data_IF_146413882427
#
_entry.id   IF_146413882427
#
_cell.length_a   1.000
_cell.length_b   1.000
_cell.length_c   1.000
_cell.angle_alpha   90.00
_cell.angle_beta   90.00
_cell.angle_gamma   90.00
#
_symmetry.space_group_name_H-M   'P 1'
#
loop_
_entity.id
_entity.type
_entity.pdbx_description
1 polymer ?
#
# COMPACT_ATOMS: atom_id res chain seq x y z
N UNK A 1 9.81 16.64 18.34
CA UNK A 1 8.72 16.05 17.29
C UNK A 1 9.31 14.57 16.77
N UNK A 2 8.16 13.64 17.10
CA UNK A 2 8.65 12.42 15.90
C UNK A 2 8.01 12.65 15.04
N UNK A 3 8.81 12.07 13.75
CA UNK A 3 8.28 12.62 12.20
C UNK A 3 8.23 10.97 11.73
N UNK A 4 6.77 10.68 11.20
CA UNK A 4 6.38 9.54 10.80
C UNK A 4 5.81 10.23 8.85
N UNK A 5 5.60 9.30 7.86
CA UNK A 5 5.20 9.57 6.94
C UNK A 5 4.06 8.71 7.19
N UNK A 6 2.99 8.92 6.31
CA UNK A 6 1.89 7.46 6.23
C UNK A 6 0.90 8.38 4.85
N UNK A 7 0.48 7.29 4.14
CA UNK A 7 0.04 6.96 2.74
C UNK A 7 -1.45 8.01 2.93
N UNK A 8 -1.73 9.27 1.57
CA UNK A 8 -2.89 9.44 2.28
C UNK A 8 -3.57 9.88 0.95
N UNK A 9 -2.57 9.77 -0.52
CA UNK A 9 -2.97 9.90 -1.84
C UNK A 9 -1.75 8.74 -2.65
N UNK A 10 -2.60 7.77 -3.62
CA UNK A 10 -1.42 7.41 -4.79
C UNK A 10 -2.40 7.55 -5.93
N UNK A 11 -1.71 7.59 -6.81
CA UNK A 11 -1.45 6.80 -8.41
C UNK A 11 -1.70 6.09 -9.12
N UNK A 12 -2.35 5.28 -9.60
CA UNK A 12 -2.29 3.93 -10.33
C UNK A 12 -2.72 4.58 -12.01
N UNK A 13 -2.00 3.74 -12.62
CA UNK A 13 -2.20 3.35 -14.43
C UNK A 13 -1.46 2.36 -14.63
N UNK A 14 -2.49 1.30 -15.76
CA UNK A 14 -1.78 0.12 -16.22
C UNK A 14 -2.12 0.52 -17.92
N UNK A 15 -0.86 0.57 -18.00
CA UNK A 15 -0.78 0.85 -19.70
C UNK A 15 -1.58 1.74 -20.24
N UNK A 16 -1.93 1.63 -21.31
CA UNK A 16 -3.44 2.70 -21.81
C UNK A 16 -4.72 2.76 -21.23
N UNK A 17 -4.86 1.68 -19.44
CA UNK A 17 -5.56 2.00 -19.33
C UNK A 17 -6.16 3.29 -18.61
N UNK A 18 -7.15 3.93 -18.00
CA UNK A 18 -7.26 5.11 -17.17
C UNK A 18 -6.52 5.54 -16.05
N UNK A 19 -6.24 6.51 -15.59
CA UNK A 19 -5.66 6.49 -14.92
C UNK A 19 -6.30 6.61 -13.28
N UNK A 20 -6.32 5.69 -12.29
CA UNK A 20 -7.08 6.20 -11.29
C UNK A 20 -6.19 7.30 -10.13
N UNK A 21 -6.70 7.99 -9.78
CA UNK A 21 -6.27 9.40 -8.76
C UNK A 21 -6.99 8.85 -7.31
N UNK A 22 -6.41 8.73 -6.00
CA UNK A 22 -7.30 8.48 -4.78
C UNK A 22 -6.38 9.15 -3.77
N UNK A 23 -7.59 10.10 -2.98
CA UNK A 23 -6.97 11.40 -2.11
C UNK A 23 -8.25 10.80 -0.81
N UNK A 24 -7.13 10.70 0.43
CA UNK A 24 -7.47 10.68 1.72
C UNK A 24 -7.22 12.02 2.05
N UNK A 25 -8.39 12.98 2.78
CA UNK A 25 -8.48 14.62 2.83
C UNK A 25 -8.39 14.16 4.62
N UNK A 26 -8.03 13.65 5.44
CA UNK A 26 -7.79 13.60 6.33
C UNK A 26 -8.63 13.96 7.79
N UNK A 27 -8.45 15.79 7.49
CA UNK A 27 -9.22 16.44 8.63
C UNK A 27 -10.56 16.56 8.36
N UNK A 28 -10.80 15.71 6.54
CA UNK A 28 -12.61 15.92 6.39
C UNK A 28 -13.30 14.50 6.36
N UNK A 29 -12.46 13.58 6.97
CA UNK A 29 -12.39 12.09 6.36
C UNK A 29 -13.35 12.01 4.97
N UNK A 30 -12.69 12.77 3.82
CA UNK A 30 -13.26 12.62 2.77
C UNK A 30 -12.28 12.11 1.91
N UNK A 31 -13.32 11.19 0.91
CA UNK A 31 -11.81 10.51 -0.18
C UNK A 31 -12.80 11.28 -1.28
N UNK A 32 -11.51 11.60 -2.32
CA UNK A 32 -11.91 11.82 -3.60
C UNK A 32 -11.11 10.50 -4.63
N UNK A 33 -11.75 10.52 -5.39
CA UNK A 33 -11.77 9.28 -6.86
C UNK A 33 -11.33 9.88 -7.99
N UNK A 34 -10.37 10.36 -8.55
CA UNK A 34 -10.30 10.36 -10.05
C UNK A 34 -10.13 9.80 -11.05
N UNK A 35 -10.48 9.58 -12.41
CA UNK A 35 -10.41 8.78 -13.20
C UNK A 35 -10.44 9.59 -14.44
N UNK A 36 -8.96 9.48 -15.43
CA UNK A 36 -8.37 10.44 -16.34
C UNK A 36 -8.95 11.92 -15.58
N UNK A 37 -8.49 12.36 -14.30
CA UNK A 37 -8.51 14.12 -13.87
C UNK A 37 -10.22 13.85 -13.64
N UNK A 38 -11.13 13.87 -13.79
CA UNK A 38 -12.60 13.65 -13.59
C UNK A 38 -12.73 13.33 -12.55
N UNK A 39 -13.27 14.26 -11.39
CA UNK A 39 -14.06 13.98 -10.08
C UNK A 39 -15.05 13.27 -9.90
N UNK A 40 -15.20 11.77 -9.56
CA UNK A 40 -15.91 10.58 -9.37
C UNK A 40 -16.98 11.34 -8.22
N UNK A 41 -18.30 11.72 -8.97
CA UNK A 41 -19.47 11.99 -7.58
C UNK A 41 -20.29 10.00 -7.70
N UNK A 42 -19.88 10.18 -6.16
CA UNK A 42 -20.81 8.72 -5.14
C UNK A 42 -21.07 9.34 -4.06
N UNK A 43 -21.75 8.29 -3.84
CA UNK A 43 -22.43 8.57 -2.54
C UNK A 43 -21.72 6.86 -1.47
N UNK A 44 -20.67 7.44 -0.83
CA UNK A 44 -20.07 6.32 0.48
C UNK A 44 -20.73 5.68 1.34
N UNK A 45 -20.59 4.14 0.74
CA UNK A 45 -21.11 3.39 2.07
C UNK A 45 -21.32 3.94 3.09
N UNK A 46 -21.96 3.99 4.10
CA UNK A 46 -22.46 3.98 5.75
C UNK A 46 -22.33 3.25 6.62
N UNK A 47 -21.85 2.56 8.56
CA UNK A 47 -22.56 2.06 8.61
C UNK A 47 -23.89 1.47 8.66
N UNK A 48 -24.42 2.24 7.92
CA UNK A 48 -25.97 1.66 8.30
C UNK A 48 -26.07 0.83 6.77
N UNK A 49 -25.48 1.04 6.03
CA UNK A 49 -25.57 0.24 4.55
C UNK A 49 -24.63 -1.14 4.81
N UNK A 50 -24.53 -1.55 6.01
CA UNK A 50 -23.44 -3.07 5.95
C UNK A 50 -24.34 -4.06 5.36
N UNK A 51 -25.51 -4.04 5.31
CA UNK A 51 -26.09 -5.21 5.04
C UNK A 51 -26.65 -5.02 3.39
N UNK A 52 -25.87 -4.19 2.70
CA UNK A 52 -25.62 -4.48 1.13
C UNK A 52 -24.55 -4.37 0.81
N UNK A 53 -24.24 -6.10 0.29
CA UNK A 53 -22.96 -6.39 -0.29
C UNK A 53 -22.20 -4.93 -1.26
N UNK A 54 -21.27 -4.24 -1.17
CA UNK A 54 -20.19 -4.01 -1.94
C UNK A 54 -20.50 -3.04 -3.09
N UNK A 55 -20.48 -1.39 -2.88
CA UNK A 55 -20.88 -0.63 -4.00
C UNK A 55 -20.20 -0.54 -5.48
N UNK A 56 -20.51 -0.79 -6.35
CA UNK A 56 -20.12 -0.25 -7.63
C UNK A 56 -20.13 1.98 -7.79
N UNK A 57 -18.48 1.80 -7.45
CA UNK A 57 -18.69 3.33 -7.94
C UNK A 57 -18.22 3.98 -9.22
N UNK A 58 -17.56 3.15 -10.24
CA UNK A 58 -17.05 2.95 -11.56
C UNK A 58 -16.65 1.85 -12.58
N UNK A 59 -17.53 1.89 -13.93
CA UNK A 59 -16.77 1.30 -14.49
C UNK A 59 -16.80 1.68 -15.64
N UNK A 60 -15.88 1.27 -16.49
CA UNK A 60 -15.51 1.63 -18.36
C UNK A 60 -15.58 0.92 -18.96
N UNK A 61 -15.55 0.71 -20.18
CA UNK A 61 -15.67 -0.53 -21.33
C UNK A 61 -14.35 -0.79 -21.61
N UNK A 62 -13.38 -0.35 -20.88
CA UNK A 62 -11.89 -1.02 -21.01
C UNK A 62 -11.98 -1.77 -19.62
N UNK A 63 -12.83 -2.04 -19.11
CA UNK A 63 -12.86 -3.01 -17.91
C UNK A 63 -12.51 -2.51 -16.49
N UNK A 64 -12.12 -1.25 -16.24
CA UNK A 64 -11.81 -0.84 -15.02
C UNK A 64 -12.36 -0.73 -14.15
N UNK A 65 -13.04 -1.22 -13.40
CA UNK A 65 -13.75 -1.19 -12.18
C UNK A 65 -12.88 -0.98 -10.65
N UNK A 66 -13.90 -0.10 -10.37
CA UNK A 66 -13.70 0.71 -8.52
C UNK A 66 -14.91 0.40 -8.14
N UNK A 67 -14.80 -0.09 -6.98
CA UNK A 67 -15.79 -0.33 -6.02
C UNK A 67 -15.74 -0.20 -4.20
N UNK A 68 -16.81 0.03 -3.78
CA UNK A 68 -16.29 0.32 -2.39
C UNK A 68 -16.86 -1.06 -1.76
N UNK A 69 -16.03 -2.21 -1.21
CA UNK A 69 -16.53 -3.41 -0.48
C UNK A 69 -17.28 -3.44 0.42
N UNK A 70 -16.53 -2.66 1.92
CA UNK A 70 -16.95 -2.06 3.13
C UNK A 70 -17.37 -0.26 3.18
N UNK A 71 -17.02 0.09 4.57
CA UNK A 71 -17.51 1.56 4.57
C UNK A 71 -15.93 1.95 4.88
N UNK A 72 -14.60 1.51 4.77
CA UNK A 72 -13.14 1.93 4.44
C UNK A 72 -12.66 1.44 4.10
N UNK A 73 -13.14 0.46 3.04
CA UNK A 73 -12.39 -0.49 1.91
C UNK A 73 -12.72 -0.38 0.47
N UNK A 74 -11.75 -0.02 -0.29
CA UNK A 74 -11.82 0.14 -2.04
C UNK A 74 -11.28 -0.95 -2.68
N UNK A 75 -11.89 -1.45 -3.74
CA UNK A 75 -11.29 -1.97 -4.50
C UNK A 75 -11.14 -1.40 -6.18
N UNK A 76 -10.06 -1.42 -6.74
CA UNK A 76 -9.59 -0.70 -7.88
C UNK A 76 -8.88 -2.12 -8.46
N UNK A 77 -9.84 -2.67 -10.03
CA UNK A 77 -9.45 -3.39 -10.78
C UNK A 77 -9.46 -3.28 -12.13
N UNK A 78 -7.65 -3.27 -12.91
CA UNK A 78 -7.89 -3.30 -13.98
C UNK A 78 -8.00 -4.98 -15.17
N UNK A 79 -8.99 -4.90 -15.39
CA UNK A 79 -10.03 -6.34 -15.57
C UNK A 79 -8.68 -7.12 -16.88
N UNK A 80 -8.81 -6.38 -18.16
CA UNK A 80 -7.94 -6.71 -19.01
C UNK A 80 -6.47 -7.37 -18.76
N UNK A 81 -5.76 -7.04 -17.40
CA UNK A 81 -4.52 -7.42 -17.28
C UNK A 81 -4.22 -8.12 -15.96
N UNK A 82 -5.51 -7.84 -15.33
CA UNK A 82 -5.92 -8.98 -13.90
C UNK A 82 -5.43 -8.23 -12.45
N UNK A 83 -4.92 -7.00 -12.93
CA UNK A 83 -3.99 -6.44 -11.81
C UNK A 83 -5.34 -5.34 -10.77
N UNK A 84 -4.99 -5.67 -9.81
CA UNK A 84 -6.28 -5.26 -8.76
C UNK A 84 -5.04 -4.28 -7.49
N UNK A 85 -5.83 -3.59 -6.82
CA UNK A 85 -5.60 -2.80 -6.13
C UNK A 85 -6.74 -2.68 -4.98
N UNK A 86 -6.24 -3.15 -3.68
CA UNK A 86 -6.97 -2.94 -2.34
C UNK A 86 -6.45 -1.78 -1.85
N UNK A 87 -7.93 -0.89 -1.04
CA UNK A 87 -7.36 0.28 -0.19
C UNK A 87 -8.10 0.26 0.78
N UNK A 88 -7.93 0.30 2.19
CA UNK A 88 -8.44 0.29 3.46
C UNK A 88 -8.05 1.58 4.07
N UNK A 89 -8.93 2.08 4.20
CA UNK A 89 -8.77 3.71 5.11
C UNK A 89 -8.74 3.45 6.37
N UNK A 90 -7.71 3.73 7.13
CA UNK A 90 -7.24 3.75 8.63
C UNK A 90 -7.92 5.14 9.46
N UNK A 91 -9.18 5.81 9.48
CA UNK A 91 -10.22 5.96 10.34
C UNK A 91 -9.29 6.46 11.69
N UNK A 92 -8.26 5.68 12.20
CA UNK A 92 -8.25 6.15 13.50
C UNK A 92 -6.35 7.01 13.24
N UNK A 93 -6.27 6.74 12.39
CA UNK A 93 -4.55 7.15 11.78
C UNK A 93 -4.92 8.23 10.71
N UNK A 94 -6.02 8.48 10.01
CA UNK A 94 -6.21 9.22 8.68
C UNK A 94 -5.06 8.62 7.80
N UNK A 95 -4.87 7.66 7.47
CA UNK A 95 -4.33 7.21 6.34
C UNK A 95 -4.77 5.79 5.61
N UNK A 96 -4.10 5.46 4.62
CA UNK A 96 -4.31 4.71 3.22
C UNK A 96 -3.23 3.45 3.58
N UNK A 97 -3.87 2.39 3.41
CA UNK A 97 -2.94 1.23 3.08
C UNK A 97 -3.52 0.60 2.13
N UNK A 98 -2.28 -0.01 0.74
CA UNK A 98 -2.55 -0.09 -0.15
C UNK A 98 -1.84 -1.75 -0.67
N UNK A 99 -2.73 -1.97 -0.97
CA UNK A 99 -2.19 -3.85 -1.44
C UNK A 99 -2.22 -4.07 -2.91
N UNK A 100 -1.30 -4.35 -3.68
CA UNK A 100 -1.28 -4.40 -5.06
C UNK A 100 -1.27 -6.40 -4.96
N UNK A 101 -2.36 -6.60 -6.05
CA UNK A 101 -2.70 -8.14 -6.25
C UNK A 101 -2.35 -7.94 -8.19
N UNK A 102 -0.77 -8.56 -8.10
CA UNK A 102 -0.04 -9.01 -9.50
C UNK A 102 -0.88 -9.85 -10.14
N UNK A 103 -1.13 -10.37 -11.40
CA UNK A 103 -1.11 -11.82 -12.02
C UNK A 103 0.43 -12.37 -12.17
N UNK A 104 0.58 -14.05 -11.77
CA UNK A 104 1.66 -14.38 -11.90
C UNK A 104 2.16 -14.54 -13.11
N UNK A 105 1.09 -14.18 -14.17
CA UNK A 105 1.86 -14.13 -15.97
C UNK A 105 2.62 -12.60 -16.08
N UNK A 106 2.81 -11.41 -15.12
CA UNK A 106 3.65 -10.53 -14.98
C UNK A 106 4.85 -10.75 -14.64
N UNK A 107 5.04 -12.24 -13.91
CA UNK A 107 6.67 -12.64 -13.19
C UNK A 107 7.62 -13.02 -14.42
N UNK A 108 7.11 -13.52 -15.51
CA UNK A 108 7.50 -14.11 -16.60
C UNK A 108 7.97 -12.96 -17.73
N UNK A 109 7.40 -12.00 -17.55
CA UNK A 109 6.68 -11.06 -18.83
C UNK A 109 7.83 -9.65 -18.53
N UNK A 110 7.57 -9.14 -17.40
CA UNK A 110 7.68 -8.09 -16.68
C UNK A 110 8.96 -8.14 -16.37
N UNK A 111 10.25 -6.72 -16.06
CA UNK A 111 10.94 -6.49 -15.29
C UNK A 111 10.11 -5.56 -14.33
N UNK A 112 9.83 -6.05 -12.84
CA UNK A 112 9.47 -5.00 -12.05
C UNK A 112 10.65 -3.90 -11.23
N UNK A 113 10.10 -3.02 -11.14
CA UNK A 113 11.32 -2.10 -10.72
C UNK A 113 10.31 -0.84 -10.19
N UNK A 114 10.90 -0.07 -9.03
CA UNK A 114 10.39 0.60 -8.11
C UNK A 114 10.63 0.52 -6.88
N UNK A 115 10.37 1.24 -5.88
CA UNK A 115 10.67 1.59 -4.50
C UNK A 115 10.24 -0.27 -3.35
N UNK A 116 9.42 -0.89 -4.18
CA UNK A 116 9.16 -2.28 -3.77
C UNK A 116 10.15 -3.54 -4.05
N UNK A 117 10.70 -3.39 -5.30
CA UNK A 117 12.04 -4.00 -5.83
C UNK A 117 11.25 -4.88 -7.36
N UNK A 118 11.42 -5.70 -7.16
CA UNK A 118 10.97 -7.08 -7.85
C UNK A 118 11.22 -8.49 -7.80
N UNK A 119 10.92 -9.50 -8.37
CA UNK A 119 11.30 -10.90 -7.71
C UNK A 119 12.49 -11.47 -7.62
N UNK A 120 13.50 -10.46 -8.04
CA UNK A 120 15.14 -10.57 -7.30
C UNK A 120 15.68 -10.17 -6.89
N UNK A 121 14.91 -9.08 -6.19
CA UNK A 121 14.87 -7.86 -5.36
C UNK A 121 15.16 -6.84 -5.67
N UNK A 122 15.83 -5.62 -4.77
CA UNK A 122 15.42 -4.39 -5.23
C UNK A 122 16.97 -3.91 -6.42
N UNK A 123 16.01 -2.85 -6.93
CA UNK A 123 16.75 -2.00 -7.79
C UNK A 123 17.35 -0.54 -8.02
N UNK A 124 18.01 -0.40 -8.66
CA UNK A 124 17.94 1.26 -8.55
C UNK A 124 17.52 1.61 -10.00
N UNK A 125 16.73 2.91 -9.76
CA UNK A 125 16.52 3.50 -10.78
C UNK A 125 16.70 3.31 -12.69
N UNK A 126 18.48 3.28 -12.19
CA UNK A 126 18.98 3.03 -13.48
C UNK A 126 18.84 1.06 -14.14
N UNK A 127 17.69 1.03 -13.26
CA UNK A 127 17.59 -1.12 -13.79
C UNK A 127 19.03 -1.89 -12.73
N UNK A 128 20.11 -1.36 -12.18
CA UNK A 128 20.63 -2.00 -11.57
C UNK A 128 20.89 -2.98 -10.50
N UNK A 129 21.15 -4.08 -9.82
CA UNK A 129 20.02 -4.60 -8.73
C UNK A 129 21.33 -4.31 -7.46
N UNK A 130 20.56 -4.09 -6.51
CA UNK A 130 20.90 -3.00 -5.11
C UNK A 130 21.59 -4.41 -4.88
N UNK A 131 23.47 -4.78 -4.44
CA UNK A 131 23.88 -5.76 -3.95
C UNK A 131 23.76 -5.72 -2.34
N UNK A 132 23.85 -4.55 -2.32
CA UNK A 132 24.20 -3.88 -0.21
C UNK A 132 22.91 -4.82 0.57
N UNK A 133 23.05 -5.16 2.06
CA UNK A 133 21.99 -5.67 2.33
C UNK A 133 21.50 -3.94 3.23
N UNK A 134 20.50 -3.47 2.23
CA UNK A 134 19.94 -2.70 3.04
C UNK A 134 18.99 -3.00 4.49
N UNK A 135 20.10 -2.77 5.28
CA UNK A 135 19.15 -3.53 6.57
C UNK A 135 19.09 -2.73 8.01
N UNK A 136 19.66 -1.34 7.06
CA UNK A 136 19.26 0.06 8.06
C UNK A 136 18.58 1.04 7.48
N UNK A 137 17.39 1.37 8.11
CA UNK A 137 16.37 2.34 7.88
C UNK A 137 16.95 3.75 7.45
N UNK A 138 17.85 4.38 7.82
CA UNK A 138 18.70 5.43 6.95
C UNK A 138 18.77 5.18 5.93
N UNK A 139 19.59 3.72 5.72
CA UNK A 139 19.85 3.19 4.13
C UNK A 139 18.35 3.05 3.44
N UNK A 140 17.34 2.41 3.83
CA UNK A 140 16.46 1.73 3.39
C UNK A 140 15.32 3.71 2.77
N UNK A 141 15.63 4.57 3.88
CA UNK A 141 15.38 5.96 3.62
C UNK A 141 16.26 6.56 2.20
N UNK A 142 17.38 6.39 2.28
CA UNK A 142 18.02 7.20 1.21
C UNK A 142 18.06 6.28 -0.29
N UNK A 143 17.64 5.27 -0.24
CA UNK A 143 17.08 3.99 -1.23
C UNK A 143 15.42 4.75 -2.01
N UNK A 144 14.84 4.80 -1.10
CA UNK A 144 13.38 5.04 -1.34
C UNK A 144 13.35 6.36 -1.74
N UNK A 145 14.66 7.68 -1.74
CA UNK A 145 14.70 8.80 -2.25
C UNK A 145 15.32 8.91 -3.70
N UNK A 146 16.19 7.40 -4.01
CA UNK A 146 16.58 7.82 -5.01
C UNK A 146 15.05 7.58 -6.32
N UNK A 147 13.99 7.34 -6.07
CA UNK A 147 12.81 7.22 -6.32
C UNK A 147 11.52 8.10 -6.31
N UNK A 148 12.03 8.75 -5.78
CA UNK A 148 11.59 10.15 -5.71
C UNK A 148 10.92 10.54 -6.86
N UNK A 149 9.54 11.18 -7.61
CA UNK A 149 9.19 11.30 -8.74
C UNK A 149 9.70 13.03 -8.98
N UNK A 150 9.34 13.40 -9.88
CA UNK A 150 9.87 14.75 -10.64
C UNK A 150 8.28 14.91 -11.31
N UNK A 151 7.77 16.36 -11.46
CA UNK A 151 7.30 16.62 -12.28
C UNK A 151 7.05 16.29 -13.57
N UNK A 152 8.09 15.85 -14.52
CA UNK A 152 7.83 14.88 -15.50
C UNK A 152 7.35 13.80 -15.32
N UNK A 153 7.70 12.93 -15.04
CA UNK A 153 7.22 11.59 -14.13
C UNK A 153 6.28 11.13 -13.45
N UNK A 154 5.39 12.23 -12.31
CA UNK A 154 4.47 12.29 -11.72
C UNK A 154 3.20 12.10 -12.28
N UNK A 155 2.40 10.99 -11.86
CA UNK A 155 1.31 10.39 -12.49
C UNK A 155 0.25 11.44 -11.71
N UNK A 156 0.21 12.14 -10.49
CA UNK A 156 -1.20 13.31 -9.76
C UNK A 156 -1.36 14.29 -11.12
N UNK A 157 -2.64 14.54 -10.88
CA UNK A 157 -3.19 15.61 -11.39
C UNK A 157 -3.58 16.51 -10.71
N UNK A 158 -3.29 17.72 -10.74
CA UNK A 158 -2.92 18.76 -9.67
C UNK A 158 -3.55 19.79 -10.43
N UNK A 159 -4.34 20.35 -9.04
CA UNK A 159 -5.88 21.15 -9.74
C UNK A 159 -5.80 22.55 -9.31
N UNK A 160 -6.04 23.94 -10.11
CA UNK A 160 -5.87 24.93 -10.14
C UNK A 160 -4.56 25.68 -8.54
N UNK A 161 -3.80 26.03 -9.40
CA UNK A 161 -2.31 26.45 -8.99
C UNK A 161 -1.57 25.51 -8.23
N UNK A 162 -1.90 24.34 -7.77
CA UNK A 162 -1.06 23.67 -7.20
C UNK A 162 -0.35 22.37 -8.17
N UNK A 163 0.78 21.53 -7.65
CA UNK A 163 1.76 21.08 -8.47
C UNK A 163 2.64 20.33 -7.42
N UNK A 164 3.23 19.42 -8.47
CA UNK A 164 3.77 18.27 -7.62
C UNK A 164 5.00 19.21 -6.46
N UNK A 165 5.69 20.24 -6.91
CA UNK A 165 6.60 21.00 -6.32
C UNK A 165 6.22 21.62 -4.53
N UNK A 166 5.02 21.64 -5.16
CA UNK A 166 3.97 22.26 -4.04
C UNK A 166 4.01 20.63 -2.49
N UNK A 167 3.85 19.28 -3.32
CA UNK A 167 3.94 17.98 -2.63
C UNK A 167 5.18 17.79 -2.44
N UNK A 168 6.61 18.21 -2.75
CA UNK A 168 7.67 17.75 -2.38
C UNK A 168 8.30 18.55 -1.12
N UNK A 169 8.43 17.52 -0.06
CA UNK A 169 9.50 18.44 1.01
C UNK A 169 11.05 17.56 1.06
N UNK A 170 11.80 17.87 0.64
CA UNK A 170 12.93 17.06 -0.09
C UNK A 170 14.06 17.51 1.55
N UNK A 171 13.77 18.55 2.63
CA UNK A 171 14.20 18.16 3.62
C UNK A 171 14.14 17.05 4.85
N UNK A 172 12.25 16.97 4.61
CA UNK A 172 11.87 15.93 5.32
C UNK A 172 12.94 14.67 5.79
N UNK A 173 12.82 14.34 7.11
CA UNK A 173 13.62 13.26 7.57
C UNK A 173 12.79 12.44 8.36
N UNK A 174 12.84 11.10 8.43
CA UNK A 174 11.90 10.39 9.68
C UNK A 174 12.28 10.74 10.46
N UNK A 175 11.93 9.79 11.75
CA UNK A 175 12.88 9.72 13.08
C UNK A 175 12.82 8.00 12.84
N UNK A 176 14.07 7.82 12.52
CA UNK A 176 14.28 6.63 12.12
C UNK A 176 14.37 5.64 13.93
N UNK A 177 14.26 4.36 13.46
CA UNK A 177 13.94 3.65 14.43
C UNK A 177 14.81 3.51 15.52
N UNK A 178 16.66 3.43 15.35
CA UNK A 178 17.12 3.33 16.24
C UNK A 178 17.86 4.45 17.01
N UNK A 179 16.92 5.85 16.24
CA UNK A 179 16.64 6.97 17.53
C UNK A 179 15.63 7.01 18.12
N UNK A 180 14.63 6.56 17.54
CA UNK A 180 13.64 6.57 18.17
C UNK A 180 13.47 5.25 19.68
N UNK A 181 13.94 4.18 19.49
CA UNK A 181 14.15 3.06 20.20
C UNK A 181 14.97 4.01 21.18
N UNK A 182 16.17 4.89 21.23
CA UNK A 182 17.28 5.58 21.73
C UNK A 182 16.29 6.29 22.93
N UNK A 183 15.50 7.38 22.34
CA UNK A 183 14.64 7.82 22.40
C UNK A 183 13.64 7.74 24.13
N UNK A 184 13.07 6.27 23.98
CA UNK A 184 12.19 5.71 24.42
C UNK A 184 12.70 5.02 25.84
N UNK A 185 13.64 4.28 25.62
CA UNK A 185 14.82 3.24 26.16
C UNK A 185 14.23 3.12 27.73
N UNK A 186 14.27 4.26 28.14
CA UNK A 186 14.14 3.65 29.54
C UNK A 186 12.42 4.55 30.15
N UNK A 187 11.18 4.49 29.50
CA UNK A 187 10.41 4.81 29.62
C UNK A 187 9.07 3.82 30.17
N UNK A 188 8.09 3.72 30.19
CA UNK A 188 6.80 3.15 30.73
C UNK A 188 6.50 2.79 28.97
N UNK A 189 6.43 3.82 28.03
CA UNK A 189 6.07 3.37 26.79
C UNK A 189 6.44 2.25 25.73
N UNK A 190 7.80 2.32 26.22
CA UNK A 190 8.59 1.14 25.20
C UNK A 190 9.00 -0.13 26.11
N UNK A 191 8.49 -0.05 27.28
CA UNK A 191 8.51 -1.46 28.10
C UNK A 191 6.92 -1.93 27.95
N UNK A 192 5.68 -1.02 27.44
CA UNK A 192 4.41 -1.43 27.11
C UNK A 192 4.68 -1.76 25.63
N UNK A 193 5.12 -1.09 24.44
CA UNK A 193 5.46 -1.88 23.29
C UNK A 193 6.02 -2.68 23.46
N UNK A 194 7.18 -3.02 24.18
CA UNK A 194 8.09 -4.50 23.81
C UNK A 194 7.27 -5.71 24.30
N UNK A 195 6.06 -5.26 25.55
CA UNK A 195 5.29 -6.66 25.79
C UNK A 195 3.95 -6.71 24.86
N UNK A 196 3.48 -5.35 24.27
CA UNK A 196 2.88 -5.60 23.27
C UNK A 196 3.26 -6.54 21.91
N UNK A 197 3.96 -6.24 21.47
CA UNK A 197 4.76 -6.34 20.31
C UNK A 197 5.78 -7.97 20.50
N UNK A 198 5.67 -8.50 21.22
CA UNK A 198 6.63 -9.60 21.60
C UNK A 198 6.41 -10.94 21.26
N UNK A 199 7.18 -11.82 20.43
CA UNK A 199 7.32 -12.74 19.60
C UNK A 199 6.35 -12.39 18.76
N UNK A 200 6.34 -11.24 17.42
CA UNK A 200 5.90 -11.07 16.09
C UNK A 200 7.02 -11.41 15.82
N UNK A 201 6.51 -11.88 14.75
CA UNK A 201 7.69 -11.90 12.99
C UNK A 201 8.50 -10.79 13.06
N UNK A 202 7.23 -9.60 13.06
CA UNK A 202 8.13 -8.18 13.13
C UNK A 202 7.43 -7.30 14.16
N UNK A 203 8.21 -7.91 15.53
CA UNK A 203 8.56 -7.20 16.74
C UNK A 203 9.11 -5.41 16.51
N UNK A 204 10.34 -5.71 16.35
CA UNK A 204 11.01 -4.13 16.14
C UNK A 204 9.74 -3.32 15.12
N UNK A 205 9.26 -3.44 14.16
CA UNK A 205 8.18 -3.04 13.64
C UNK A 205 6.99 -2.27 13.99
N UNK A 206 6.65 -2.86 14.85
CA UNK A 206 5.29 -3.27 15.93
C UNK A 206 5.40 -2.11 16.95
N UNK A 207 7.22 -2.46 17.50
CA UNK A 207 7.33 -1.29 18.29
C UNK A 207 7.89 -0.04 18.32
N UNK A 208 8.26 -0.20 17.03
CA UNK A 208 8.62 1.54 16.08
C UNK A 208 6.88 2.07 16.16
N UNK A 209 5.71 1.39 15.85
CA UNK A 209 4.85 2.02 15.35
C UNK A 209 3.96 2.75 16.28
N UNK A 210 4.09 1.78 17.29
CA UNK A 210 3.49 2.12 18.97
C UNK A 210 4.13 3.26 19.72
N UNK A 211 5.26 3.41 19.05
CA UNK A 211 6.39 4.37 19.53
C UNK A 211 6.29 5.62 19.07
N UNK A 212 5.90 5.88 17.67
CA UNK A 212 5.85 6.40 16.70
C UNK A 212 4.61 7.20 17.02
N UNK A 213 3.40 6.31 17.03
CA UNK A 213 2.25 7.03 17.36
C UNK A 213 1.44 7.15 18.76
N UNK A 214 2.10 6.37 19.79
CA UNK A 214 1.59 6.27 21.06
C UNK A 214 0.39 5.71 21.03
N UNK A 215 0.50 4.94 20.29
CA UNK A 215 -1.06 3.79 20.09
C UNK A 215 -1.02 2.22 20.33
N UNK A 216 -1.13 1.63 21.19
CA UNK A 216 -1.05 0.16 21.50
C UNK A 216 -1.83 -0.33 20.58
N UNK A 217 -2.91 0.01 20.36
CA UNK A 217 -3.92 -0.33 19.56
C UNK A 217 -3.22 -1.15 18.48
N UNK A 218 -2.45 -0.51 17.70
CA UNK A 218 -1.49 -0.68 16.30
C UNK A 218 -0.64 -2.17 16.67
N UNK A 219 -0.57 -2.42 18.04
CA UNK A 219 0.11 -4.14 17.97
C UNK A 219 -1.22 -5.32 17.84
N UNK A 220 -2.48 -4.97 17.53
CA UNK A 220 -3.27 -6.06 17.47
C UNK A 220 -3.54 -5.96 15.88
N UNK A 221 -3.55 -4.98 15.05
CA UNK A 221 -3.31 -4.84 13.57
C UNK A 221 -2.38 -5.18 13.02
N UNK A 222 -1.26 -4.91 13.64
CA UNK A 222 0.15 -6.19 12.97
C UNK A 222 -0.10 -7.71 12.92
N UNK A 223 -0.88 -8.07 14.00
CA UNK A 223 -1.32 -9.35 14.35
C UNK A 223 -2.12 -10.02 13.24
N UNK A 224 -3.37 -9.51 13.17
CA UNK A 224 -4.35 -9.37 12.11
C UNK A 224 -3.65 -8.68 11.10
N UNK A 225 -2.74 -8.42 10.18
CA UNK A 225 -2.10 -8.31 9.43
C UNK A 225 -1.24 -9.65 9.05
N UNK A 226 -0.29 -10.21 9.71
CA UNK A 226 0.22 -11.64 9.98
C UNK A 226 -0.84 -12.47 9.28
N UNK A 227 -1.28 -12.84 9.95
CA UNK A 227 -2.81 -13.90 10.12
C UNK A 227 -3.39 -13.32 8.48
N UNK A 228 -4.21 -12.13 8.04
CA UNK A 228 -4.32 -11.86 6.56
C UNK A 228 -3.46 -12.35 5.26
N UNK A 229 -2.02 -12.30 5.50
CA UNK A 229 -1.20 -12.41 4.33
C UNK A 229 -0.70 -13.98 4.34
N UNK A 230 -0.46 -14.44 5.54
CA UNK A 230 -0.47 -16.33 5.92
C UNK A 230 -2.25 -16.71 4.97
N UNK A 231 -3.44 -16.30 5.36
CA UNK A 231 -4.53 -16.84 4.46
C UNK A 231 -4.32 -16.76 3.05
N UNK A 232 -4.19 -15.42 3.10
CA UNK A 232 -3.93 -14.87 1.57
C UNK A 232 -2.60 -15.91 0.69
N UNK A 233 -1.38 -16.34 1.39
CA UNK A 233 -0.50 -17.27 0.74
C UNK A 233 -1.28 -18.57 1.09
N UNK A 234 -1.60 -18.92 1.95
CA UNK A 234 -2.60 -20.42 1.91
C UNK A 234 -3.46 -20.52 0.31
N UNK A 235 -4.36 -19.31 0.30
CA UNK A 235 -4.77 -19.44 -0.74
C UNK A 235 -4.18 -19.77 -1.72
N UNK A 236 -3.60 -18.77 -1.97
CA UNK A 236 -2.70 -18.40 -3.48
C UNK A 236 -1.90 -19.79 -3.64
N UNK A 237 -1.46 -20.34 -2.81
CA UNK A 237 -0.48 -22.06 -2.81
C UNK A 237 -2.05 -23.01 -3.10
N UNK A 238 -3.20 -23.28 -2.50
CA UNK A 238 -4.01 -23.79 -2.88
C UNK A 238 -4.81 -23.80 -4.18
N UNK A 239 -4.46 -22.61 -4.64
CA UNK A 239 -5.03 -22.05 -6.17
C UNK A 239 -3.83 -22.41 -7.11
N UNK A 240 -2.80 -22.52 -6.96
CA UNK A 240 -1.66 -22.93 -7.88
C UNK A 240 -1.75 -24.14 -8.05
N UNK A 241 -1.89 -25.12 -6.93
CA UNK A 241 -1.61 -26.27 -6.62
C UNK A 241 -3.12 -27.20 -7.64
N UNK A 242 -4.53 -26.50 -7.71
CA UNK A 242 -5.38 -26.91 -8.32
C UNK A 242 -5.26 -26.48 -10.23
N UNK A 243 -4.51 -25.48 -10.50
CA UNK A 243 -4.23 -25.65 -11.71
C UNK A 243 -2.91 -26.31 -12.28
N UNK A 244 -2.42 -26.84 -10.88
CA UNK A 244 -1.22 -27.83 -11.49
C UNK A 244 -1.85 -28.97 -12.20
N UNK A 245 -2.90 -29.62 -11.49
CA UNK A 245 -3.41 -31.06 -11.68
C UNK A 245 -4.42 -31.15 -12.37
N UNK A 246 -5.01 -29.66 -12.76
CA UNK A 246 -6.12 -29.82 -14.09
C UNK A 246 -4.84 -29.74 -15.60
N UNK A 247 -3.93 -29.07 -15.51
CA UNK A 247 -2.64 -29.22 -16.20
C UNK A 247 -2.54 -30.61 -16.64
N UNK A 248 -2.30 -31.16 -15.94
CA UNK A 248 -2.33 -32.69 -15.73
C UNK A 248 -3.10 -33.90 -16.54
N UNK A 249 -4.10 -33.32 -15.93
CA UNK A 249 -5.47 -34.46 -16.67
C UNK A 249 -5.67 -33.71 -17.94
N UNK A 250 -5.04 -32.57 -18.07
CA UNK A 250 -5.78 -32.60 -20.20
C UNK A 250 -4.57 -32.69 -20.98
N UNK A 251 -3.40 -33.25 -20.27
CA UNK A 251 -2.25 -34.38 -21.26
C UNK A 251 -2.66 -35.71 -21.29
N UNK A 252 -3.48 -36.15 -20.67
CA UNK A 252 -3.62 -37.93 -20.92
C UNK A 252 -5.04 -38.05 -21.64
N UNK A 253 -5.09 -37.26 -22.47
CA UNK A 253 -6.28 -37.28 -23.55
C UNK A 253 -5.66 -36.77 -25.12
#
# INVERSE_FOLDING_TARGET
MNNATAIIAFVIRNEDQPRVQFELFSKLRLIEIRVDEKLLEFTPLTEQDELLSSSLIYTDDRQLIIRQSDVNSYSISYGESGIQFIVDVRSQFDFLDLISIIPNTFKEKRKFQGILGGFEGLTYPNGTNVSANLNDDQALFSYGELWRTTNASSLFYYILQDSHAQHQDLNYRPTFQQDLFTMYANTSRFQMAKNICRNMTREQQCMYDILITNDPTLGQIHQTYETTLQVLNEYVELVTIDIENDKTTSMET
#
